data_IF_071906975601
#
_entry.id   IF_071906975601
#
_cell.length_a   1.000
_cell.length_b   1.000
_cell.length_c   1.000
_cell.angle_alpha   90.00
_cell.angle_beta   90.00
_cell.angle_gamma   90.00
#
_symmetry.space_group_name_H-M   'P 1'
#
loop_
_entity.id
_entity.type
_entity.pdbx_description
1 polymer ?
#
# COMPACT_ATOMS: atom_id res chain seq x y z
N UNK A 1 -3.78 34.95 21.40
CA UNK A 1 -4.51 33.97 21.28
C UNK A 1 -3.54 33.26 21.28
N UNK A 2 -3.49 32.05 21.98
CA UNK A 2 -2.95 30.59 21.04
C UNK A 2 -3.84 29.72 20.26
N UNK A 3 -3.30 28.86 19.07
CA UNK A 3 -3.43 28.26 18.51
C UNK A 3 -4.11 27.04 19.00
N UNK A 4 -5.21 26.17 18.78
CA UNK A 4 -5.31 25.04 19.38
C UNK A 4 -6.17 24.22 17.95
N UNK A 5 -5.18 22.69 18.05
CA UNK A 5 -5.83 22.01 17.11
C UNK A 5 -6.73 20.64 17.51
N UNK A 6 -7.56 20.49 17.07
CA UNK A 6 -8.51 19.16 17.71
C UNK A 6 -8.29 18.44 16.34
N UNK A 7 -7.65 17.31 15.99
CA UNK A 7 -7.84 16.10 15.39
C UNK A 7 -8.16 14.95 15.79
N UNK A 8 -8.61 14.02 15.29
CA UNK A 8 -8.93 12.84 15.72
C UNK A 8 -9.68 11.93 14.38
N UNK A 9 -9.07 11.08 14.23
CA UNK A 9 -9.26 9.61 13.03
C UNK A 9 -10.24 9.63 13.60
N UNK A 10 -11.60 9.06 12.94
CA UNK A 10 -12.73 8.23 13.34
C UNK A 10 -12.63 6.51 12.57
N UNK A 11 -11.97 5.89 13.63
CA UNK A 11 -11.61 4.67 12.96
C UNK A 11 -12.58 3.55 13.48
N UNK A 12 -12.62 2.25 13.23
CA UNK A 12 -13.63 1.11 13.92
C UNK A 12 -12.68 0.62 14.92
N UNK A 13 -13.08 0.06 15.63
CA UNK A 13 -12.59 -0.50 16.84
C UNK A 13 -11.70 -2.21 16.21
N UNK A 14 -10.97 -2.14 16.53
CA UNK A 14 -9.75 -3.40 16.16
C UNK A 14 -9.10 -3.71 17.33
N UNK A 15 -8.92 -4.89 16.81
CA UNK A 15 -7.56 -5.51 18.15
C UNK A 15 -6.55 -6.45 17.33
N UNK A 16 -5.51 -5.89 17.15
CA UNK A 16 -5.22 -5.32 18.05
C UNK A 16 -5.73 -3.72 17.59
N UNK A 17 -5.20 -2.87 18.23
CA UNK A 17 -5.75 -0.86 17.94
C UNK A 17 -5.16 -0.58 16.59
N UNK A 18 -5.56 0.04 15.52
CA UNK A 18 -5.31 0.64 14.33
C UNK A 18 -4.42 1.43 14.42
N UNK A 19 -4.03 2.28 15.18
CA UNK A 19 -2.89 3.31 16.05
C UNK A 19 -2.42 3.12 16.97
N UNK A 20 -1.50 3.67 17.16
CA UNK A 20 -0.15 3.33 18.20
C UNK A 20 0.46 4.85 18.21
N UNK A 21 0.65 5.00 19.47
CA UNK A 21 1.34 6.18 20.10
C UNK A 21 2.65 6.25 20.18
N UNK A 22 3.38 7.16 19.62
CA UNK A 22 5.42 7.12 19.33
C UNK A 22 6.01 8.07 19.40
N UNK A 23 6.47 8.54 20.11
CA UNK A 23 7.82 9.62 20.35
C UNK A 23 9.33 9.38 20.14
N UNK A 24 9.75 9.99 19.08
CA UNK A 24 10.56 9.78 18.46
C UNK A 24 11.72 11.28 18.95
N UNK A 25 12.79 10.93 19.65
CA UNK A 25 13.54 11.78 20.10
C UNK A 25 14.95 12.08 19.78
N UNK A 26 15.56 12.03 19.40
CA UNK A 26 17.27 12.50 18.53
C UNK A 26 17.24 12.31 17.15
N UNK A 27 18.51 12.73 17.12
CA UNK A 27 19.10 12.74 15.07
C UNK A 27 17.95 14.27 14.34
N UNK A 28 18.34 15.00 15.36
CA UNK A 28 17.25 16.22 14.98
C UNK A 28 15.62 16.17 15.04
N UNK A 29 15.28 14.60 15.75
CA UNK A 29 13.89 14.73 15.96
C UNK A 29 13.47 15.24 17.20
N UNK A 30 11.89 15.84 17.31
CA UNK A 30 11.90 15.58 18.79
C UNK A 30 10.15 15.96 18.20
N UNK A 31 9.28 14.63 17.93
CA UNK A 31 7.98 14.75 17.82
C UNK A 31 7.23 13.63 18.50
N UNK A 32 6.07 13.68 19.00
CA UNK A 32 5.16 12.82 19.68
C UNK A 32 3.70 12.58 18.82
N UNK A 33 3.21 11.67 18.90
CA UNK A 33 1.85 11.37 17.98
C UNK A 33 1.39 9.98 18.41
N UNK A 34 0.67 9.82 17.32
CA UNK A 34 0.48 8.68 17.07
C UNK A 34 0.00 8.27 15.01
N UNK A 35 0.25 6.53 15.07
CA UNK A 35 0.41 6.55 13.60
C UNK A 35 -0.49 5.26 13.61
N UNK A 36 -1.06 4.88 12.42
CA UNK A 36 -1.34 3.18 11.64
C UNK A 36 -0.04 2.55 12.03
N UNK A 37 -0.16 1.37 12.36
CA UNK A 37 0.95 0.65 12.24
C UNK A 37 1.27 0.21 11.25
N UNK A 38 2.90 -0.06 11.40
CA UNK A 38 3.35 -0.81 10.20
C UNK A 38 4.09 1.10 9.30
N UNK A 39 3.79 2.51 9.92
CA UNK A 39 3.81 3.39 8.78
C UNK A 39 5.12 4.07 9.65
N UNK A 40 6.35 4.16 8.79
CA UNK A 40 7.36 4.49 9.17
C UNK A 40 7.52 6.00 10.26
N UNK A 41 6.23 6.89 9.85
CA UNK A 41 6.40 8.24 10.30
C UNK A 41 4.85 8.71 11.22
N UNK A 42 5.26 9.94 11.74
CA UNK A 42 3.92 10.29 12.58
C UNK A 42 2.73 10.55 11.62
N UNK A 43 2.11 10.69 11.68
CA UNK A 43 0.78 10.59 10.78
C UNK A 43 -0.34 11.93 11.62
N UNK A 44 -0.12 11.84 12.97
CA UNK A 44 -0.63 12.61 13.20
C UNK A 44 0.30 12.77 14.59
N UNK A 45 0.57 13.95 15.16
CA UNK A 45 1.66 14.43 15.89
C UNK A 45 2.08 15.98 16.20
N UNK A 46 3.16 16.46 16.59
CA UNK A 46 3.36 17.87 17.43
C UNK A 46 4.89 17.48 17.35
N UNK A 47 5.98 18.89 16.99
CA UNK A 47 6.99 18.66 17.78
C UNK A 47 7.13 20.16 18.48
N UNK A 48 6.57 20.86 19.20
CA UNK A 48 6.28 21.55 20.45
C UNK A 48 6.19 22.91 19.78
N UNK A 49 6.11 23.05 17.95
CA UNK A 49 6.38 24.35 17.52
C UNK A 49 4.87 23.96 16.64
N UNK A 50 4.84 22.64 15.64
CA UNK A 50 3.67 23.07 14.91
C UNK A 50 3.07 21.56 15.22
N UNK A 51 1.71 21.69 14.76
CA UNK A 51 1.07 20.22 15.00
C UNK A 51 0.36 19.76 13.33
N UNK A 52 0.46 18.57 13.33
CA UNK A 52 -0.34 17.72 12.21
C UNK A 52 -1.45 17.07 12.09
N UNK A 53 -2.28 16.46 10.90
CA UNK A 53 -3.19 15.63 11.35
C UNK A 53 -3.29 15.35 9.67
N UNK A 54 -3.94 14.06 9.63
CA UNK A 54 -4.84 13.85 8.45
C UNK A 54 -5.88 13.59 8.55
N UNK A 55 -6.73 13.62 7.54
CA UNK A 55 -8.04 12.92 6.76
C UNK A 55 -8.07 12.31 5.77
N UNK A 56 -9.14 11.88 4.88
CA UNK A 56 -9.25 11.11 3.83
C UNK A 56 -9.89 11.81 3.00
N UNK A 57 -8.86 11.99 1.72
CA UNK A 57 -9.17 12.82 1.10
C UNK A 57 -10.04 12.34 -0.24
N UNK A 58 -10.15 11.10 -0.02
CA UNK A 58 -10.96 10.54 -1.06
C UNK A 58 -10.86 10.84 -2.81
N UNK A 59 -9.53 11.04 -2.54
CA UNK A 59 -9.08 11.11 -4.06
C UNK A 59 -8.86 9.94 -4.72
N UNK A 60 -9.12 9.75 -6.29
CA UNK A 60 -9.28 8.60 -7.32
C UNK A 60 -7.91 8.20 -7.74
N UNK A 61 -7.53 8.05 -6.65
CA UNK A 61 -5.60 7.39 -6.60
C UNK A 61 -5.29 5.60 -7.06
N UNK A 62 -6.53 5.05 -7.06
CA UNK A 62 -6.75 3.50 -7.49
C UNK A 62 -7.24 3.25 -8.84
N UNK A 63 -6.52 2.74 -9.57
CA UNK A 63 -7.05 2.27 -10.83
C UNK A 63 -7.69 0.69 -10.75
N UNK A 64 -8.08 -0.30 -11.69
CA UNK A 64 -7.68 -1.32 -12.08
C UNK A 64 -8.06 -1.73 -13.12
N UNK A 65 -7.04 -1.70 -13.75
CA UNK A 65 -6.74 -2.48 -15.11
C UNK A 65 -6.79 -3.59 -15.39
N UNK A 66 -7.82 -3.97 -16.62
CA UNK A 66 -7.63 -5.31 -17.26
C UNK A 66 -7.29 -5.41 -18.25
N UNK A 67 -5.82 -6.37 -18.08
CA UNK A 67 -4.69 -6.99 -18.82
C UNK A 67 -5.51 -8.13 -19.34
N UNK A 68 -5.03 -7.86 -20.73
CA UNK A 68 -5.65 -9.55 -21.51
C UNK A 68 -4.59 -10.48 -22.03
N UNK A 69 -5.09 -11.39 -21.41
CA UNK A 69 -3.81 -12.31 -21.12
C UNK A 69 -3.40 -13.40 -22.08
N UNK A 70 -2.16 -13.61 -22.66
CA UNK A 70 -2.44 -14.47 -23.70
C UNK A 70 -2.27 -16.09 -23.20
N UNK A 71 -3.08 -16.81 -23.71
CA UNK A 71 -4.26 -18.44 -23.47
C UNK A 71 -2.45 -18.88 -23.69
N UNK A 72 -1.86 -19.03 -24.80
CA UNK A 72 -0.41 -20.22 -25.53
C UNK A 72 0.31 -19.92 -24.74
N UNK A 73 0.19 -19.07 -23.94
CA UNK A 73 1.77 -18.75 -23.45
C UNK A 73 1.64 -17.41 -21.92
N UNK A 74 1.20 -18.58 -21.30
CA UNK A 74 0.95 -17.96 -19.53
C UNK A 74 2.19 -17.16 -19.44
N UNK A 75 2.11 -15.85 -18.59
CA UNK A 75 3.21 -15.05 -17.72
C UNK A 75 2.92 -13.92 -19.01
N UNK A 76 2.56 -13.71 -19.77
CA UNK A 76 2.27 -12.95 -21.08
C UNK A 76 0.90 -12.04 -21.12
N UNK A 77 1.33 -10.65 -21.18
CA UNK A 77 -0.44 -10.01 -21.68
C UNK A 77 0.04 -8.99 -22.99
N UNK A 78 -0.84 -8.80 -23.31
CA UNK A 78 -0.93 -7.29 -24.35
C UNK A 78 -0.90 -5.89 -23.86
N UNK A 79 0.16 -5.34 -24.24
CA UNK A 79 0.26 -3.92 -23.98
C UNK A 79 0.71 -3.42 -25.35
N UNK A 80 0.19 -2.36 -25.40
CA UNK A 80 0.30 -1.34 -26.55
C UNK A 80 0.34 -1.81 -27.94
N UNK A 81 -0.47 -2.85 -27.68
CA UNK A 81 -0.47 -3.62 -29.41
C UNK A 81 0.87 -5.06 -29.17
N UNK A 82 1.11 -5.02 -28.12
CA UNK A 82 2.48 -6.18 -28.05
C UNK A 82 2.31 -7.03 -27.07
N UNK A 83 2.69 -8.15 -27.59
CA UNK A 83 2.45 -9.15 -25.71
C UNK A 83 3.86 -9.14 -25.37
N UNK A 84 3.77 -8.96 -24.13
CA UNK A 84 4.82 -8.14 -22.86
C UNK A 84 4.93 -9.16 -21.78
N UNK A 85 5.84 -9.84 -21.44
CA UNK A 85 6.04 -10.81 -20.29
C UNK A 85 5.83 -10.12 -18.96
N UNK A 86 4.99 -10.53 -18.10
CA UNK A 86 5.08 -10.07 -16.76
C UNK A 86 6.48 -10.63 -16.17
N UNK A 87 6.45 -9.23 -15.19
CA UNK A 87 7.46 -9.71 -14.08
C UNK A 87 6.86 -10.61 -13.07
N UNK A 88 7.33 -11.56 -12.58
CA UNK A 88 6.87 -12.29 -11.19
C UNK A 88 8.38 -12.24 -10.11
N UNK A 89 7.61 -12.63 -8.93
CA UNK A 89 8.43 -13.30 -7.68
C UNK A 89 7.62 -14.31 -7.51
N UNK A 90 8.32 -15.16 -6.56
CA UNK A 90 7.86 -16.00 -5.76
C UNK A 90 7.72 -15.48 -4.03
N UNK A 91 6.76 -15.61 -3.54
CA UNK A 91 6.73 -15.27 -1.70
C UNK A 91 6.23 -16.40 -1.09
N UNK A 92 6.82 -16.43 -0.12
CA UNK A 92 6.34 -17.60 0.96
C UNK A 92 6.17 -17.08 2.18
N UNK A 93 4.79 -17.62 2.66
CA UNK A 93 4.04 -17.40 4.01
C UNK A 93 4.86 -18.73 4.58
N UNK A 94 4.94 -18.19 6.41
CA UNK A 94 5.07 -19.37 7.22
C UNK A 94 4.09 -19.13 8.18
N UNK A 95 3.49 -20.35 8.32
CA UNK A 95 2.35 -20.48 8.83
C UNK A 95 2.54 -20.66 10.69
N UNK A 96 2.46 -20.12 11.64
CA UNK A 96 2.75 -20.81 12.84
C UNK A 96 2.24 -22.35 13.02
N UNK A 97 2.88 -23.05 13.51
CA UNK A 97 2.40 -24.32 13.56
C UNK A 97 1.33 -25.19 12.15
N UNK A 98 1.60 -23.99 11.29
CA UNK A 98 1.34 -24.82 9.91
C UNK A 98 2.46 -25.01 8.83
N UNK A 99 2.17 -25.61 7.37
CA UNK A 99 2.67 -25.55 6.51
C UNK A 99 3.14 -24.41 5.76
N UNK A 100 4.47 -24.13 5.66
CA UNK A 100 4.36 -22.93 4.89
C UNK A 100 3.79 -22.80 3.36
N UNK A 101 3.21 -21.68 2.85
CA UNK A 101 2.37 -21.56 1.61
C UNK A 101 3.22 -20.88 0.49
N UNK A 102 3.73 -21.09 -0.75
CA UNK A 102 4.56 -20.37 -1.51
C UNK A 102 3.62 -20.36 -2.84
N UNK A 103 3.85 -19.27 -3.05
CA UNK A 103 2.66 -18.35 -4.21
C UNK A 103 3.44 -18.11 -5.20
N UNK A 104 3.02 -17.39 -6.34
CA UNK A 104 3.74 -16.22 -7.33
C UNK A 104 3.07 -14.94 -7.30
N UNK A 105 3.77 -13.87 -7.31
CA UNK A 105 3.13 -12.77 -7.41
C UNK A 105 3.07 -12.27 -8.64
N UNK A 106 2.74 -11.76 -9.56
CA UNK A 106 2.61 -11.52 -10.96
C UNK A 106 2.43 -10.00 -11.10
N UNK A 107 2.86 -8.94 -11.58
CA UNK A 107 3.22 -7.88 -11.82
C UNK A 107 3.21 -7.20 -13.78
N UNK A 108 2.92 -6.19 -14.34
CA UNK A 108 2.52 -5.68 -15.38
C UNK A 108 2.63 -4.50 -15.23
N UNK A 109 2.85 -3.64 -16.10
CA UNK A 109 3.33 -1.80 -15.98
C UNK A 109 2.49 -1.43 -15.14
N UNK A 110 1.50 -1.47 -15.04
CA UNK A 110 0.30 -1.30 -14.08
C UNK A 110 0.00 -1.41 -12.58
N UNK A 111 0.38 -2.47 -12.35
CA UNK A 111 0.95 -2.61 -10.95
C UNK A 111 0.45 -4.42 -10.72
N UNK A 112 0.60 -4.74 -9.60
CA UNK A 112 0.47 -6.42 -9.28
C UNK A 112 -0.90 -6.86 -9.80
N UNK A 113 -0.56 -8.03 -9.68
CA UNK A 113 -2.22 -8.61 -10.53
C UNK A 113 -2.51 -9.05 -9.21
N UNK A 114 -4.05 -8.83 -8.47
CA UNK A 114 -4.98 -8.94 -7.72
C UNK A 114 -5.70 -10.47 -8.07
N UNK A 115 -6.11 -10.56 -9.34
CA UNK A 115 -7.08 -11.44 -9.49
C UNK A 115 -6.96 -12.05 -10.91
N UNK A 116 -6.96 -13.24 -11.42
CA UNK A 116 -7.17 -13.33 -12.96
C UNK A 116 -8.47 -14.62 -13.36
N UNK A 117 -9.23 -14.30 -14.58
CA UNK A 117 -10.26 -14.77 -14.48
C UNK A 117 -9.52 -15.72 -15.69
N UNK A 118 -9.53 -17.01 -16.02
CA UNK A 118 -8.60 -18.21 -16.62
C UNK A 118 -10.29 -17.81 -18.04
N UNK A 119 -11.26 -17.77 -17.61
CA UNK A 119 -12.66 -18.03 -19.17
C UNK A 119 -12.14 -16.97 -19.83
N UNK A 120 -11.92 -15.67 -19.44
CA UNK A 120 -11.94 -14.16 -20.26
C UNK A 120 -10.62 -14.12 -21.10
N UNK A 121 -9.78 -14.55 -20.14
CA UNK A 121 -8.15 -15.01 -20.13
C UNK A 121 -8.07 -13.39 -19.57
N UNK A 122 -8.61 -12.35 -18.92
CA UNK A 122 -8.40 -11.59 -18.24
C UNK A 122 -7.22 -11.37 -16.98
N UNK A 123 -6.76 -10.87 -16.58
CA UNK A 123 -5.86 -10.70 -15.08
C UNK A 123 -6.17 -9.06 -14.99
N UNK A 124 -6.64 -8.69 -13.73
CA UNK A 124 -6.99 -7.84 -13.21
C UNK A 124 -5.60 -6.92 -12.04
N UNK A 125 -5.04 -6.05 -12.62
CA UNK A 125 -3.69 -5.35 -12.14
C UNK A 125 -4.54 -4.02 -11.50
N UNK A 126 -3.91 -4.05 -10.18
CA UNK A 126 -3.89 -2.45 -9.32
C UNK A 126 -2.99 -1.60 -9.65
N UNK A 127 -3.01 -0.43 -9.77
CA UNK A 127 -2.12 0.72 -10.03
C UNK A 127 -2.12 1.79 -8.70
N UNK A 128 -1.47 2.38 -8.48
CA UNK A 128 -1.83 3.25 -7.36
C UNK A 128 -0.80 4.59 -7.56
N UNK A 129 -1.32 5.67 -7.80
CA UNK A 129 -0.75 6.74 -8.00
C UNK A 129 0.64 7.02 -7.25
N UNK A 130 0.83 6.73 -6.16
CA UNK A 130 1.74 6.78 -4.93
C UNK A 130 2.71 5.29 -5.16
N UNK A 131 2.62 4.22 -5.90
CA UNK A 131 3.19 3.15 -6.23
C UNK A 131 4.67 3.41 -6.24
N UNK A 132 5.77 3.24 -5.46
CA UNK A 132 6.70 3.14 -5.34
C UNK A 132 7.53 4.66 -5.18
N UNK A 133 6.62 5.49 -4.66
CA UNK A 133 6.74 6.97 -4.07
C UNK A 133 6.75 7.16 -2.66
N UNK A 134 6.07 6.38 -1.75
CA UNK A 134 6.39 6.08 -0.20
C UNK A 134 6.87 6.37 0.65
N UNK A 135 8.16 6.45 -0.25
CA UNK A 135 9.81 6.34 0.53
C UNK A 135 10.76 8.03 0.08
N UNK A 136 9.77 8.18 -0.73
CA UNK A 136 10.10 9.34 -1.53
C UNK A 136 9.74 10.86 -1.24
N UNK A 137 8.88 10.85 -0.05
CA UNK A 137 8.19 11.54 0.97
C UNK A 137 8.32 11.73 2.68
N UNK A 138 9.56 11.11 2.62
CA UNK A 138 10.15 11.17 4.41
C UNK A 138 11.36 11.91 4.11
#
# INVERSE_FOLDING_TARGET
AKAIMVNGPQFGWYAPAYTYGIGLHGAGYDVTGNTPFAYPGLVFGHNGVISWGSTAGFGDDVDIFAERLLAEKPGYYLHNGKWVKMLSREETITVKNGQAETFTVWRTVHGNILQTDQTTQTAYAKSRAWDGKEVASL
#
